data_IF_138915239264
#
_entry.id   IF_138915239264
#
_cell.length_a   1.000
_cell.length_b   1.000
_cell.length_c   1.000
_cell.angle_alpha   90.00
_cell.angle_beta   90.00
_cell.angle_gamma   90.00
#
_symmetry.space_group_name_H-M   'P 1'
#
loop_
_entity.id
_entity.type
_entity.pdbx_description
1 polymer ?
#
# COMPACT_ATOMS: atom_id res chain seq x y z
N UNK A 1 17.06 -3.41 19.39
CA UNK A 1 15.94 -4.24 19.30
C UNK A 1 14.46 -3.38 19.22
N UNK A 2 13.93 -3.76 18.02
CA UNK A 2 12.49 -2.80 17.89
C UNK A 2 11.33 -3.77 18.70
N UNK A 3 11.15 -3.07 19.09
CA UNK A 3 9.44 -3.73 19.66
C UNK A 3 8.87 -3.35 18.48
N UNK A 4 8.01 -4.75 17.83
CA UNK A 4 6.99 -5.20 16.96
C UNK A 4 6.43 -3.96 16.64
N UNK A 5 5.44 -3.46 18.09
CA UNK A 5 4.84 -2.47 18.43
C UNK A 5 5.16 -1.09 18.07
N UNK A 6 6.48 -0.48 17.96
CA UNK A 6 6.78 0.34 17.24
C UNK A 6 7.42 0.40 16.07
N UNK A 7 7.11 -0.89 15.43
CA UNK A 7 7.45 -0.96 14.21
C UNK A 7 5.81 -1.24 13.31
N UNK A 8 5.02 -1.49 13.84
CA UNK A 8 2.94 -1.17 13.22
C UNK A 8 3.13 0.22 13.68
N UNK A 9 3.21 1.01 14.45
CA UNK A 9 3.11 2.51 14.89
C UNK A 9 3.52 3.19 13.74
N UNK A 10 5.14 2.69 13.24
CA UNK A 10 5.70 3.60 12.07
C UNK A 10 5.21 3.26 10.94
N UNK A 11 5.06 2.01 10.50
CA UNK A 11 4.36 1.16 9.40
C UNK A 11 2.93 1.97 8.84
N UNK A 12 2.21 2.08 10.15
CA UNK A 12 0.98 2.97 10.08
C UNK A 12 0.74 4.27 9.55
N UNK A 13 2.06 4.97 10.18
CA UNK A 13 2.47 6.17 10.08
C UNK A 13 2.78 6.54 8.44
N UNK A 14 3.45 5.67 8.02
CA UNK A 14 4.15 5.65 6.55
C UNK A 14 2.81 5.66 5.73
N UNK A 15 1.75 4.49 6.00
CA UNK A 15 0.94 4.44 5.27
C UNK A 15 -0.32 5.29 5.58
N UNK A 16 -0.08 6.58 6.49
CA UNK A 16 -1.12 7.43 6.84
C UNK A 16 -1.98 7.84 5.63
N UNK A 17 -0.99 8.51 4.44
CA UNK A 17 -2.08 9.07 3.29
C UNK A 17 -2.93 8.13 2.16
N UNK A 18 -2.75 6.80 2.50
CA UNK A 18 -4.37 6.34 2.64
C UNK A 18 -4.58 5.64 3.53
N UNK A 19 -4.45 5.32 4.50
CA UNK A 19 -5.07 4.65 5.44
C UNK A 19 -6.35 5.23 6.28
N UNK A 20 -6.07 7.24 6.15
CA UNK A 20 -6.73 7.79 6.66
C UNK A 20 -8.28 7.54 6.47
N UNK A 21 -8.70 7.25 5.49
CA UNK A 21 -9.62 6.80 4.69
C UNK A 21 -10.37 4.97 5.06
N UNK A 22 -9.60 4.27 5.76
CA UNK A 22 -10.18 3.06 5.98
C UNK A 22 -10.14 2.85 7.50
N UNK A 23 -11.59 2.62 7.87
CA UNK A 23 -11.55 2.73 9.40
C UNK A 23 -11.40 0.84 9.77
N UNK A 24 -11.42 0.81 10.40
CA UNK A 24 -11.00 -0.91 10.95
C UNK A 24 -10.08 -0.68 12.56
N UNK A 25 -11.37 -1.42 13.43
CA UNK A 25 -10.79 -1.51 15.03
C UNK A 25 -9.40 -2.93 15.22
N UNK A 26 -9.91 -3.26 14.32
CA UNK A 26 -9.21 -4.76 14.42
C UNK A 26 -7.55 -4.44 13.40
N UNK A 27 -7.25 -3.74 12.80
CA UNK A 27 -5.88 -3.72 11.93
C UNK A 27 -4.70 -3.42 12.88
N UNK A 28 -4.76 -3.01 13.75
CA UNK A 28 -4.17 -2.60 14.12
C UNK A 28 -3.69 -4.34 15.00
N UNK A 29 -4.01 -5.52 15.72
CA UNK A 29 -4.06 -6.64 16.15
C UNK A 29 -3.57 -7.72 14.56
N UNK A 30 -4.15 -7.22 13.59
CA UNK A 30 -3.64 -7.90 12.46
C UNK A 30 -2.23 -7.58 11.91
N UNK A 31 -1.78 -6.27 11.79
CA UNK A 31 -0.53 -6.06 12.00
C UNK A 31 0.32 -6.46 12.87
N UNK A 32 -0.36 -6.08 13.68
CA UNK A 32 0.61 -6.99 14.76
C UNK A 32 1.13 -8.61 15.00
N UNK A 33 0.12 -9.22 14.60
CA UNK A 33 0.01 -10.85 14.13
C UNK A 33 1.55 -10.94 12.93
N UNK A 34 0.70 -10.04 11.82
CA UNK A 34 1.64 -9.80 10.43
C UNK A 34 3.36 -10.16 10.69
N UNK A 35 3.34 -9.30 11.88
CA UNK A 35 4.62 -8.64 11.82
C UNK A 35 5.91 -9.19 12.69
N UNK A 36 4.58 -10.02 13.32
CA UNK A 36 5.34 -11.15 14.54
C UNK A 36 5.38 -12.32 13.56
N UNK A 37 4.69 -12.69 12.92
CA UNK A 37 5.13 -13.48 11.98
C UNK A 37 6.88 -13.65 11.10
N UNK A 38 6.39 -12.20 10.58
CA UNK A 38 7.87 -12.30 9.58
C UNK A 38 9.17 -12.07 10.92
N UNK A 39 8.57 -11.17 11.57
CA UNK A 39 9.80 -11.21 12.74
C UNK A 39 10.25 -12.52 13.02
N UNK A 40 9.46 -13.94 12.92
CA UNK A 40 9.79 -15.08 13.43
C UNK A 40 10.43 -15.85 12.35
N UNK A 41 10.23 -15.27 11.08
CA UNK A 41 11.12 -15.48 9.57
C UNK A 41 12.68 -15.21 9.84
N UNK A 42 13.10 -14.04 11.09
CA UNK A 42 14.76 -13.81 10.51
C UNK A 42 15.18 -14.47 10.75
N UNK A 43 16.46 -14.88 10.04
CA UNK A 43 17.24 -16.16 9.57
C UNK A 43 18.39 -15.80 10.11
N UNK A 44 18.97 -14.58 10.19
CA UNK A 44 20.24 -14.05 10.09
C UNK A 44 20.12 -13.80 12.28
N UNK A 45 19.39 -12.88 12.74
CA UNK A 45 19.33 -12.29 14.50
C UNK A 45 20.22 -13.84 14.92
N UNK A 46 20.86 -13.42 16.03
CA UNK A 46 20.61 -14.17 17.43
C UNK A 46 18.82 -14.61 18.04
N UNK A 47 18.84 -15.77 18.68
CA UNK A 47 17.31 -16.17 19.48
C UNK A 47 17.25 -15.09 20.61
N UNK A 48 16.33 -14.52 20.42
CA UNK A 48 15.99 -12.91 21.34
C UNK A 48 16.64 -11.66 21.24
N UNK A 49 16.81 -11.57 19.57
CA UNK A 49 17.32 -10.16 19.06
C UNK A 49 16.27 -10.30 17.57
N UNK A 50 15.87 -11.46 17.49
CA UNK A 50 15.03 -11.07 16.23
C UNK A 50 14.58 -9.76 15.96
N UNK A 51 14.34 -9.39 14.91
CA UNK A 51 13.35 -8.26 14.49
C UNK A 51 12.86 -8.48 13.15
N UNK A 52 11.81 -7.01 12.63
CA UNK A 52 11.17 -7.52 12.02
C UNK A 52 12.09 -6.95 10.81
N UNK A 53 12.55 -6.04 10.41
CA UNK A 53 13.58 -5.68 9.64
C UNK A 53 14.18 -6.82 8.54
N UNK A 54 15.08 -7.74 9.09
CA UNK A 54 15.92 -9.07 8.81
C UNK A 54 15.04 -9.71 8.46
N UNK A 55 13.48 -10.20 9.08
CA UNK A 55 12.80 -10.85 8.67
C UNK A 55 12.19 -10.27 7.17
N UNK A 56 11.92 -9.23 7.09
CA UNK A 56 11.37 -8.64 6.13
C UNK A 56 12.53 -9.11 4.60
N UNK A 57 13.85 -8.82 5.29
CA UNK A 57 14.77 -9.67 3.82
C UNK A 57 14.79 -10.58 3.96
N UNK A 58 13.92 -11.73 4.01
CA UNK A 58 13.73 -12.98 3.60
C UNK A 58 12.33 -12.95 2.40
N UNK A 59 12.81 -14.13 1.55
CA UNK A 59 11.07 -14.18 0.64
C UNK A 59 10.39 -14.40 1.56
N UNK A 60 9.90 -15.31 2.13
CA UNK A 60 9.26 -15.75 3.37
C UNK A 60 8.40 -14.31 3.92
N UNK A 61 9.29 -13.55 4.74
CA UNK A 61 8.96 -12.17 5.05
C UNK A 61 8.20 -11.19 4.31
N UNK A 62 8.55 -11.04 2.85
CA UNK A 62 8.03 -10.31 1.97
C UNK A 62 7.00 -11.09 1.58
N UNK A 63 6.84 -12.45 1.14
CA UNK A 63 5.88 -12.89 1.09
C UNK A 63 4.45 -12.64 1.49
N UNK A 64 4.60 -13.23 3.26
CA UNK A 64 3.98 -12.50 4.19
C UNK A 64 3.01 -11.06 3.74
N UNK A 65 3.55 -10.32 3.77
CA UNK A 65 3.49 -8.81 3.68
C UNK A 65 2.84 -8.63 2.38
N UNK A 66 3.36 -9.31 1.38
CA UNK A 66 2.58 -9.06 -0.18
C UNK A 66 1.05 -9.69 -0.05
N UNK A 67 0.94 -11.20 0.89
CA UNK A 67 -0.24 -11.54 1.06
C UNK A 67 -1.07 -10.83 1.96
N UNK A 68 -0.90 -9.73 2.70
CA UNK A 68 -1.43 -9.10 3.74
C UNK A 68 -2.75 -8.41 2.97
N UNK A 69 -3.95 -8.92 3.49
CA UNK A 69 -5.31 -8.32 3.06
C UNK A 69 -5.55 -7.04 3.86
N UNK A 70 -5.33 -6.02 3.26
CA UNK A 70 -6.26 -4.56 4.46
C UNK A 70 -7.51 -5.08 4.40
N UNK A 71 -7.88 -5.21 3.73
CA UNK A 71 -9.62 -5.04 3.15
C UNK A 71 -10.35 -5.91 2.53
N UNK A 72 -10.68 -7.05 3.64
CA UNK A 72 -11.27 -8.50 2.67
C UNK A 72 -12.37 -7.76 1.63
N UNK A 73 -13.16 -6.92 1.78
CA UNK A 73 -14.11 -6.59 0.76
C UNK A 73 -13.86 -5.41 -0.44
N UNK A 74 -12.18 -5.33 -0.60
CA UNK A 74 -12.23 -4.21 -1.54
C UNK A 74 -10.48 -4.49 -2.05
N UNK A 75 -10.69 -6.01 -3.03
CA UNK A 75 -8.65 -6.06 -3.70
C UNK A 75 -8.79 -4.81 -4.70
N UNK A 76 -7.55 -4.05 -5.03
CA UNK A 76 -7.16 -2.86 -6.04
C UNK A 76 -7.02 -3.94 -7.38
N UNK A 77 -5.99 -4.66 -7.14
CA UNK A 77 -5.45 -5.91 -7.99
C UNK A 77 -6.57 -6.87 -8.87
N UNK A 78 -7.68 -6.98 -7.57
CA UNK A 78 -8.65 -7.58 -8.52
C UNK A 78 -9.66 -7.05 -9.39
N UNK A 79 -9.99 -5.64 -9.20
CA UNK A 79 -10.45 -4.52 -9.77
C UNK A 79 -9.83 -4.10 -10.99
N UNK A 80 -8.45 -3.80 -10.89
CA UNK A 80 -7.87 -3.46 -12.13
C UNK A 80 -6.58 -3.80 -12.59
N UNK A 81 -6.52 -5.29 -12.25
CA UNK A 81 -4.73 -5.85 -12.50
C UNK A 81 -4.18 -5.88 -11.95
N UNK A 82 -2.92 -5.95 -12.41
CA UNK A 82 -1.71 -6.08 -12.08
C UNK A 82 -0.87 -4.77 -12.31
N UNK A 83 -0.22 -4.04 -11.38
CA UNK A 83 0.57 -3.18 -12.77
C UNK A 83 2.01 -3.92 -12.73
N UNK A 84 2.87 -3.86 -13.95
CA UNK A 84 4.30 -3.38 -13.75
C UNK A 84 4.78 -2.14 -13.05
N UNK A 85 5.89 -2.89 -12.59
CA UNK A 85 7.02 -2.36 -11.85
C UNK A 85 7.84 -2.22 -12.14
N UNK A 86 8.79 -1.05 -12.16
CA UNK A 86 10.14 -0.41 -12.60
C UNK A 86 10.81 -0.42 -10.98
N UNK A 87 11.79 -1.00 -11.14
CA UNK A 87 12.86 -1.26 -9.86
C UNK A 87 13.68 0.33 -10.07
N UNK A 88 13.91 0.84 -11.35
CA UNK A 88 14.63 1.91 -11.19
C UNK A 88 14.48 3.11 -10.78
N UNK A 89 13.14 3.39 -11.16
CA UNK A 89 12.72 4.74 -10.96
C UNK A 89 11.21 4.88 -9.97
N UNK A 90 11.11 3.42 -9.33
CA UNK A 90 9.48 3.04 -8.52
C UNK A 90 8.15 3.53 -9.55
N UNK A 91 8.38 3.49 -10.68
CA UNK A 91 7.01 3.69 -11.44
C UNK A 91 6.27 2.43 -11.48
N UNK A 92 5.05 2.29 -11.79
CA UNK A 92 3.76 1.62 -11.90
C UNK A 92 2.83 1.47 -13.26
N UNK A 93 3.42 0.72 -13.73
CA UNK A 93 2.65 1.41 -15.69
C UNK A 93 1.74 -0.31 -15.42
N UNK A 94 0.08 0.35 -15.90
CA UNK A 94 -0.72 -0.45 -16.49
C UNK A 94 -0.64 0.19 -18.02
N UNK A 95 -0.75 -1.07 -18.94
CA UNK A 95 -0.66 -0.96 -19.88
C UNK A 95 -2.26 -1.40 -20.95
N UNK A 96 -3.23 -1.82 -20.01
CA UNK A 96 -4.90 -1.65 -20.33
C UNK A 96 -5.72 -1.43 -18.92
N UNK A 97 -5.55 -0.37 -18.36
CA UNK A 97 -6.16 0.57 -17.34
C UNK A 97 -7.73 0.39 -17.67
N UNK A 98 -8.48 0.15 -17.15
CA UNK A 98 -9.83 0.28 -17.65
C UNK A 98 -10.97 0.39 -16.45
N UNK A 99 -11.06 2.07 -16.01
CA UNK A 99 -11.85 2.13 -15.02
C UNK A 99 -13.75 1.11 -14.98
N UNK A 100 -13.96 1.50 -16.33
CA UNK A 100 -15.25 1.46 -16.82
C UNK A 100 -15.56 -0.62 -16.38
N UNK A 101 -14.58 -1.71 -16.06
CA UNK A 101 -14.62 -2.85 -16.00
C UNK A 101 -14.38 -2.47 -14.22
N UNK A 102 -14.43 -1.77 -13.54
CA UNK A 102 -14.27 -1.69 -11.82
C UNK A 102 -15.56 -1.72 -11.73
N UNK A 103 -15.75 -2.74 -10.55
CA UNK A 103 -16.85 -3.09 -9.56
C UNK A 103 -17.50 -1.68 -8.54
N UNK A 104 -18.02 -0.27 -9.68
CA UNK A 104 -18.38 0.73 -8.47
C UNK A 104 -19.33 0.37 -7.52
N UNK A 105 -19.17 0.89 -6.30
CA UNK A 105 -20.35 0.60 -5.21
C UNK A 105 -21.39 2.17 -5.78
N UNK A 106 -22.67 1.46 -5.07
CA UNK A 106 -23.45 2.29 -5.11
C UNK A 106 -23.59 3.61 -4.67
N UNK A 107 -23.78 4.73 -6.05
CA UNK A 107 -23.56 5.89 -6.00
C UNK A 107 -22.07 6.89 -6.15
N UNK A 108 -21.50 5.70 -5.87
CA UNK A 108 -20.06 5.82 -6.51
C UNK A 108 -20.08 6.29 -8.34
N UNK A 109 -19.73 7.69 -8.60
CA UNK A 109 -19.06 7.77 -9.61
C UNK A 109 -17.65 7.86 -10.17
N UNK A 110 -16.95 7.77 -9.15
CA UNK A 110 -15.52 8.61 -9.70
C UNK A 110 -14.89 7.51 -8.67
N UNK A 111 -13.20 6.89 -8.92
CA UNK A 111 -12.41 6.58 -7.24
C UNK A 111 -10.92 7.31 -8.10
N UNK A 112 -10.59 7.61 -6.50
CA UNK A 112 -9.31 7.37 -6.83
C UNK A 112 -8.06 6.75 -6.29
N UNK A 113 -7.14 6.77 -7.13
CA UNK A 113 -5.73 5.94 -6.55
C UNK A 113 -5.05 6.88 -6.15
N UNK A 114 -4.22 6.53 -5.30
CA UNK A 114 -3.07 7.33 -4.74
C UNK A 114 -2.04 5.84 -4.02
N UNK A 115 -0.98 6.28 -5.22
CA UNK A 115 0.45 5.33 -5.14
C UNK A 115 1.53 5.83 -4.20
N UNK A 116 2.08 5.14 -3.18
CA UNK A 116 3.10 5.19 -1.75
C UNK A 116 4.40 4.45 -2.47
N UNK A 117 5.06 4.62 -2.50
CA UNK A 117 6.26 4.07 -1.86
C UNK A 117 6.94 4.58 -0.24
N UNK A 118 7.15 3.61 0.79
CA UNK A 118 7.66 3.23 1.87
C UNK A 118 8.71 2.99 2.15
N UNK A 119 10.09 4.01 2.37
CA UNK A 119 11.29 3.61 2.40
C UNK A 119 11.54 3.47 4.40
N UNK A 120 12.00 2.15 4.31
CA UNK A 120 12.46 2.05 5.68
C UNK A 120 13.72 2.02 6.30
N UNK A 121 14.10 2.23 7.05
CA UNK A 121 15.42 2.61 7.37
C UNK A 121 15.40 1.52 8.50
N UNK A 122 16.20 0.48 8.90
CA UNK A 122 16.31 -0.81 9.72
C UNK A 122 16.82 0.11 10.77
N UNK A 123 17.85 0.90 10.67
CA UNK A 123 18.57 0.98 11.83
C UNK A 123 18.11 1.60 12.86
N UNK A 124 17.23 3.30 12.26
CA UNK A 124 16.57 4.50 12.81
C UNK A 124 15.13 4.04 12.80
N UNK A 125 14.84 2.85 12.76
CA UNK A 125 13.20 2.07 12.36
C UNK A 125 12.10 3.31 12.02
N UNK A 126 12.39 4.06 11.29
CA UNK A 126 11.42 4.97 10.83
C UNK A 126 11.03 4.76 9.19
N UNK A 127 9.85 5.20 8.74
CA UNK A 127 9.50 5.07 7.18
C UNK A 127 9.36 6.35 6.80
N UNK A 128 10.07 6.92 5.87
CA UNK A 128 10.38 8.07 4.71
C UNK A 128 8.95 7.90 3.37
N UNK A 129 7.90 8.63 3.76
CA UNK A 129 6.78 8.22 2.45
C UNK A 129 7.03 9.33 1.11
N UNK A 130 7.06 8.47 0.23
CA UNK A 130 6.86 8.90 -1.14
C UNK A 130 6.04 8.85 -2.00
N UNK A 131 5.20 9.82 -2.21
CA UNK A 131 3.84 9.87 -2.94
C UNK A 131 3.46 10.73 -4.28
N UNK A 132 2.92 9.69 -5.13
CA UNK A 132 2.36 9.99 -6.50
C UNK A 132 1.16 11.09 -6.27
N UNK A 133 1.03 12.01 -7.07
CA UNK A 133 0.30 12.91 -7.86
C UNK A 133 -1.47 11.77 -7.71
N UNK A 134 -2.32 12.25 -6.66
CA UNK A 134 -3.64 11.24 -7.01
C UNK A 134 -4.44 11.30 -8.42
N UNK A 135 -4.55 9.84 -8.93
CA UNK A 135 -5.40 9.92 -10.51
C UNK A 135 -6.57 9.23 -9.87
N UNK A 136 -7.53 10.29 -10.33
CA UNK A 136 -8.94 10.33 -10.50
C UNK A 136 -9.43 9.72 -11.82
N UNK A 137 -10.04 8.90 -11.85
CA UNK A 137 -10.91 8.65 -12.87
C UNK A 137 -12.67 8.29 -12.27
N UNK A 138 -13.23 8.63 -13.57
CA UNK A 138 -15.15 8.72 -13.22
C UNK A 138 -15.14 7.03 -14.12
N UNK A 139 -16.04 6.42 -13.88
CA UNK A 139 -17.12 5.36 -13.94
C UNK A 139 -16.87 4.96 -15.33
N UNK A 140 -16.97 6.28 -15.92
CA UNK A 140 -17.33 6.36 -17.77
C UNK A 140 -16.07 6.23 -18.39
N UNK A 141 -15.06 6.65 -18.10
CA UNK A 141 -13.71 6.50 -18.04
C UNK A 141 -13.40 5.07 -18.82
N UNK A 142 -12.93 5.07 -20.49
CA UNK A 142 -12.47 3.90 -21.00
C UNK A 142 -11.14 3.84 -20.50
N UNK A 143 -10.55 2.72 -21.18
CA UNK A 143 -9.24 2.01 -21.06
C UNK A 143 -8.02 2.85 -21.68
N UNK A 144 -7.23 3.00 -20.76
CA UNK A 144 -5.94 3.93 -21.14
C UNK A 144 -4.75 3.23 -20.65
N UNK A 145 -3.41 3.51 -21.43
CA UNK A 145 -2.47 3.37 -20.28
C UNK A 145 -2.20 4.04 -19.55
N UNK A 146 -1.65 4.16 -17.85
CA UNK A 146 -1.68 4.86 -16.90
C UNK A 146 -0.35 4.33 -16.12
N UNK A 147 0.25 5.28 -16.25
CA UNK A 147 1.13 5.33 -15.38
C UNK A 147 1.41 6.11 -13.84
N UNK A 148 2.32 5.15 -13.17
CA UNK A 148 1.67 6.12 -12.13
C UNK A 148 3.75 6.52 -11.23
N UNK A 149 3.91 7.77 -11.13
CA UNK A 149 5.27 8.49 -10.82
C UNK A 149 5.37 8.91 -9.13
N UNK A 150 6.44 8.62 -8.07
CA UNK A 150 6.59 9.62 -7.36
C UNK A 150 6.45 11.15 -7.53
N UNK A 151 6.16 11.83 -6.89
CA UNK A 151 6.49 13.58 -7.30
C UNK A 151 8.28 13.46 -7.12
N UNK A 152 8.40 12.60 -5.80
CA UNK A 152 10.08 13.34 -5.24
C UNK A 152 11.03 12.22 -6.23
N UNK A 153 11.59 12.20 -6.58
CA UNK A 153 12.71 10.99 -7.41
C UNK A 153 13.12 9.78 -5.98
N UNK A 154 13.51 8.66 -5.92
CA UNK A 154 14.17 7.41 -5.10
C UNK A 154 15.28 7.42 -4.94
N UNK A 155 16.54 7.77 -4.25
CA UNK A 155 17.55 7.03 -4.48
C UNK A 155 17.72 6.10 -3.60
N UNK A 156 17.92 5.15 -4.01
CA UNK A 156 18.20 3.70 -3.58
C UNK A 156 19.23 3.87 -2.59
N UNK A 157 19.40 3.46 -1.16
CA UNK A 157 19.96 3.25 0.06
C UNK A 157 20.39 1.97 0.74
N UNK A 158 21.56 1.74 0.57
CA UNK A 158 21.87 0.96 1.17
C UNK A 158 21.38 0.15 2.66
N UNK A 159 20.77 -0.51 3.11
CA UNK A 159 20.18 -1.03 4.30
C UNK A 159 18.81 -0.61 4.55
N UNK A 160 18.16 0.69 3.56
CA UNK A 160 16.86 0.46 3.08
C UNK A 160 16.10 -0.20 2.84
N UNK A 161 14.87 -0.73 2.99
CA UNK A 161 13.64 -1.25 2.26
C UNK A 161 12.59 -0.70 2.07
N UNK A 162 11.81 -0.74 0.56
CA UNK A 162 11.08 -0.44 0.22
C UNK A 162 9.94 -0.90 0.29
N UNK A 163 8.60 -0.55 0.31
CA UNK A 163 7.46 -0.91 -0.16
C UNK A 163 6.83 -0.59 -0.45
N UNK A 164 5.81 -0.79 -1.86
CA UNK A 164 5.47 -0.24 -2.90
C UNK A 164 3.74 -0.57 -2.00
N UNK A 165 2.74 0.58 -2.12
CA UNK A 165 1.73 0.36 -0.99
C UNK A 165 0.59 1.39 -2.07
N UNK A 166 -0.51 1.02 -2.77
CA UNK A 166 -1.65 1.49 -3.25
C UNK A 166 -2.82 1.17 -2.85
N UNK A 167 -3.51 2.68 -2.92
CA UNK A 167 -4.64 2.81 -2.00
C UNK A 167 -5.94 3.42 -3.04
N UNK A 168 -7.03 2.54 -2.92
CA UNK A 168 -8.20 3.27 -3.37
C UNK A 168 -9.40 3.67 -2.97
N UNK A 169 -10.21 5.07 -3.26
CA UNK A 169 -11.03 5.28 -2.93
C UNK A 169 -12.00 5.80 -3.75
N UNK A 170 -13.52 5.46 -3.52
CA UNK A 170 -14.42 5.91 -4.37
C UNK A 170 -15.51 7.04 -4.12
N UNK A 171 -15.53 7.96 -4.58
CA UNK A 171 -16.04 9.15 -4.43
C UNK A 171 -17.41 9.45 -5.31
N UNK A 172 -18.47 10.46 -4.95
CA UNK A 172 -19.90 10.51 -5.73
C UNK A 172 -19.25 11.83 -5.72
N UNK A 173 -19.31 12.31 -6.80
CA UNK A 173 -19.39 13.78 -7.13
C UNK A 173 -20.50 14.17 -8.50
N UNK A 174 -21.16 15.27 -8.01
CA UNK A 174 -21.90 15.99 -8.18
C UNK A 174 -21.74 17.25 -8.44
N UNK A 175 -21.94 17.41 -9.84
CA UNK A 175 -20.89 18.71 -10.65
C UNK A 175 -19.68 19.35 -9.76
N UNK A 176 -19.35 20.03 -9.12
CA UNK A 176 -18.33 20.38 -8.28
C UNK A 176 -18.05 20.09 -6.85
N UNK A 177 -19.11 19.54 -6.20
CA UNK A 177 -19.24 18.99 -4.83
C UNK A 177 -18.58 17.15 -5.10
N UNK A 178 -18.07 16.96 -3.92
CA UNK A 178 -17.02 15.94 -4.04
C UNK A 178 -17.36 15.05 -2.53
N UNK A 179 -17.90 14.12 -2.66
CA UNK A 179 -18.24 13.48 -1.50
C UNK A 179 -17.59 11.87 -1.35
N UNK A 180 -17.08 11.54 -0.25
CA UNK A 180 -15.75 10.53 -0.11
C UNK A 180 -17.15 9.85 0.25
N UNK A 181 -17.09 8.44 -0.12
CA UNK A 181 -17.74 7.27 0.19
C UNK A 181 -17.31 6.69 1.47
N UNK A 182 -18.30 6.51 2.61
CA UNK A 182 -17.18 5.92 3.61
C UNK A 182 -17.63 4.29 3.50
N UNK A 183 -16.81 3.22 4.50
CA UNK A 183 -17.20 2.50 4.86
C UNK A 183 -16.35 1.20 3.60
N UNK A 184 -16.53 -0.33 4.62
CA UNK A 184 -15.34 -1.00 4.28
C UNK A 184 -15.22 -1.64 2.60
N UNK A 185 -16.33 -0.69 1.52
CA UNK A 185 -17.17 -1.24 0.32
C UNK A 185 -15.93 -0.27 -0.46
N UNK A 186 -15.84 1.07 0.07
CA UNK A 186 -15.34 1.83 -0.51
C UNK A 186 -13.24 2.55 -0.45
N UNK A 187 -13.13 1.87 0.14
CA UNK A 187 -11.82 1.55 0.60
C UNK A 187 -11.07 0.48 0.46
N UNK A 188 -9.95 0.25 -0.50
CA UNK A 188 -8.80 -0.78 -0.51
C UNK A 188 -7.57 -0.14 -0.41
N UNK A 189 -7.00 -1.00 0.25
CA UNK A 189 -5.27 -0.63 0.43
C UNK A 189 -4.56 -2.24 0.19
N UNK A 190 -3.36 -1.79 -0.61
CA UNK A 190 -2.40 -3.23 -0.88
C UNK A 190 -1.00 -3.01 -0.79
N UNK A 191 -0.07 -3.66 -0.57
CA UNK A 191 1.11 -3.75 -0.20
C UNK A 191 1.15 -4.17 -1.73
N UNK A 192 1.88 -3.73 -2.80
CA UNK A 192 2.06 -4.20 -4.30
C UNK A 192 3.20 -5.06 -4.35
N UNK A 193 4.09 -4.79 -3.80
CA UNK A 193 5.89 -5.27 -3.76
C UNK A 193 7.02 -4.70 -2.16
N UNK A 194 7.66 -5.45 -1.98
CA UNK A 194 8.71 -5.24 -1.70
C UNK A 194 10.16 -5.36 -1.77
N UNK A 195 10.99 -4.57 -1.99
CA UNK A 195 12.29 -4.40 -2.65
C UNK A 195 13.83 -3.92 -1.54
#
# INVERSE_FOLDING_TARGET
MTLCSVFVKEFKIGLHPILKYYRDGTLHKRLMKLFMAIKAVDAKSAPGKLNVGEGLRTLKGQLLLRQFVFNPKLGIRQQLGNPQFNEEDFSLLWSDFDPSSTRFPNSATHFELQYLVLAYDSERTVFTTYTAAPVRRARKDGAEELELRTEKAIVKQKGVQYFLAIGLRFLEILGEEEYPLLGQKAVGIEILDVV
#
